data_IF_537535119013
#
_entry.id   IF_537535119013
#
_cell.length_a   1.000
_cell.length_b   1.000
_cell.length_c   1.000
_cell.angle_alpha   90.00
_cell.angle_beta   90.00
_cell.angle_gamma   90.00
#
_symmetry.space_group_name_H-M   'P 1'
#
loop_
_entity.id
_entity.type
_entity.pdbx_description
1 polymer ?
#
# COMPACT_ATOMS: atom_id res chain seq x y z
N UNK A 1 10.99 -1.95 30.12
CA UNK A 1 11.62 -1.13 28.58
C UNK A 1 10.99 -0.11 28.72
N UNK A 2 11.91 0.70 28.19
CA UNK A 2 12.28 2.36 28.80
C UNK A 2 10.58 2.57 27.56
N UNK A 3 10.37 3.57 28.15
CA UNK A 3 8.71 4.13 27.83
C UNK A 3 9.32 4.86 26.07
N UNK A 4 10.19 5.70 26.44
CA UNK A 4 10.60 6.53 24.73
C UNK A 4 10.98 5.15 23.53
N UNK A 5 11.68 4.10 24.16
CA UNK A 5 11.93 3.42 23.13
C UNK A 5 10.65 2.16 22.58
N UNK A 6 9.77 2.28 23.42
CA UNK A 6 8.04 1.60 23.45
C UNK A 6 7.32 2.57 22.27
N UNK A 7 7.38 4.07 22.54
CA UNK A 7 6.86 5.03 22.24
C UNK A 7 7.82 5.23 20.57
N UNK A 8 8.75 5.33 20.49
CA UNK A 8 9.92 5.46 19.40
C UNK A 8 9.30 3.69 18.28
N UNK A 9 9.15 2.85 18.36
CA UNK A 9 9.22 1.24 18.08
C UNK A 9 7.55 1.82 17.72
N UNK A 10 6.62 2.18 18.24
CA UNK A 10 5.29 1.75 18.18
C UNK A 10 5.22 3.33 16.77
N UNK A 11 6.17 4.13 16.63
CA UNK A 11 6.21 5.41 15.65
C UNK A 11 6.52 4.50 14.46
N UNK A 12 7.37 3.64 14.87
CA UNK A 12 8.15 3.25 13.28
C UNK A 12 7.21 1.84 13.10
N UNK A 13 6.49 1.81 13.56
CA UNK A 13 5.28 0.48 13.43
C UNK A 13 3.86 1.06 12.76
N UNK A 14 4.45 2.27 12.90
CA UNK A 14 2.80 3.09 12.72
C UNK A 14 1.86 2.51 11.26
N UNK A 15 2.49 1.99 10.49
CA UNK A 15 1.92 1.98 8.98
C UNK A 15 1.80 0.52 9.36
N UNK A 16 2.53 -0.47 10.05
CA UNK A 16 2.40 -1.88 10.47
C UNK A 16 0.56 -1.74 10.60
N UNK A 17 0.23 -3.30 10.52
CA UNK A 17 -1.22 -3.82 11.31
C UNK A 17 -0.96 -3.65 13.01
N UNK A 18 -2.69 -3.48 13.33
CA UNK A 18 -2.26 -2.82 14.50
C UNK A 18 -1.88 -4.31 15.34
N UNK A 19 -2.15 -5.38 15.52
CA UNK A 19 -2.08 -6.89 15.63
C UNK A 19 -0.95 -7.16 15.45
N UNK A 20 0.00 -7.38 14.28
CA UNK A 20 1.56 -7.47 14.18
C UNK A 20 1.81 -6.70 14.78
N UNK A 21 1.42 -5.03 15.15
CA UNK A 21 2.57 -3.83 15.41
C UNK A 21 2.67 -5.02 17.52
N UNK A 22 1.04 -4.92 17.84
CA UNK A 22 0.67 -6.24 19.15
C UNK A 22 1.95 -7.16 19.68
N UNK A 23 1.63 -8.06 18.45
CA UNK A 23 2.59 -9.01 18.50
C UNK A 23 4.22 -8.48 18.46
N UNK A 24 4.60 -8.01 17.62
CA UNK A 24 6.29 -7.56 17.34
C UNK A 24 6.44 -6.70 18.53
N UNK A 25 5.48 -5.87 19.34
CA UNK A 25 5.91 -5.26 20.59
C UNK A 25 5.80 -6.08 21.65
N UNK A 26 5.16 -6.92 21.91
CA UNK A 26 5.35 -7.82 23.02
C UNK A 26 6.35 -8.80 22.56
N UNK A 27 6.90 -9.20 21.30
CA UNK A 27 8.02 -10.18 21.52
C UNK A 27 9.49 -9.46 21.74
N UNK A 28 9.59 -8.31 21.60
CA UNK A 28 10.79 -7.68 21.76
C UNK A 28 10.24 -7.35 23.11
N UNK A 29 9.28 -7.31 23.29
CA UNK A 29 9.26 -6.55 25.26
C UNK A 29 9.86 -8.06 26.12
N UNK A 30 9.54 -9.92 25.51
CA UNK A 30 9.85 -10.35 25.83
C UNK A 30 11.59 -10.54 25.84
N UNK A 31 11.83 -10.88 24.67
CA UNK A 31 12.90 -10.82 24.66
C UNK A 31 14.01 -9.73 25.22
N UNK A 32 13.76 -8.49 25.43
CA UNK A 32 13.88 -7.73 26.20
C UNK A 32 14.14 -8.21 28.42
N UNK A 33 12.86 -8.53 28.26
CA UNK A 33 12.69 -9.48 29.57
C UNK A 33 13.85 -10.20 29.61
N UNK A 34 13.96 -11.43 29.15
CA UNK A 34 14.85 -12.81 29.29
C UNK A 34 16.27 -12.28 28.94
N UNK A 35 16.72 -10.93 27.91
CA UNK A 35 18.18 -10.73 28.12
C UNK A 35 18.38 -9.94 28.94
N UNK A 36 17.17 -9.44 29.85
CA UNK A 36 17.91 -9.12 31.18
C UNK A 36 18.00 -10.28 31.89
N UNK A 37 16.92 -11.06 32.36
CA UNK A 37 17.11 -11.94 33.20
C UNK A 37 18.53 -13.27 33.10
N UNK A 38 18.76 -12.75 32.03
CA UNK A 38 20.12 -14.14 31.31
C UNK A 38 21.52 -12.93 31.71
N UNK A 39 21.44 -11.72 31.99
CA UNK A 39 22.28 -10.74 31.80
C UNK A 39 23.03 -10.86 30.72
N UNK A 40 22.80 -10.55 29.91
CA UNK A 40 23.51 -10.16 28.04
C UNK A 40 23.11 -8.96 28.12
N UNK A 41 24.27 -8.07 27.64
CA UNK A 41 24.11 -6.69 27.61
C UNK A 41 22.82 -6.35 26.62
N UNK A 42 22.11 -5.45 26.78
CA UNK A 42 21.15 -4.62 25.91
C UNK A 42 21.14 -4.58 24.76
N UNK A 43 20.82 -5.00 23.73
CA UNK A 43 20.63 -4.55 22.00
C UNK A 43 20.19 -3.58 22.08
N UNK A 44 21.43 -2.36 21.47
CA UNK A 44 21.51 -0.46 21.73
C UNK A 44 20.88 -0.30 20.26
N UNK A 45 20.40 -1.07 19.16
CA UNK A 45 19.62 -1.19 17.70
C UNK A 45 18.38 -0.29 17.86
N UNK A 46 18.68 0.91 16.89
CA UNK A 46 17.30 1.79 17.28
C UNK A 46 16.00 0.93 16.54
N UNK A 47 15.08 1.79 17.67
CA UNK A 47 13.86 0.53 17.02
C UNK A 47 13.32 0.55 15.65
N UNK A 48 13.71 1.75 14.98
CA UNK A 48 13.58 1.85 13.41
C UNK A 48 13.84 0.52 12.42
N UNK A 49 15.18 0.22 13.23
CA UNK A 49 16.05 -0.83 12.63
C UNK A 49 15.45 -2.12 12.82
N UNK A 50 15.43 -2.14 14.32
CA UNK A 50 14.38 -3.68 14.46
C UNK A 50 12.69 -3.50 13.85
N UNK A 51 11.98 -2.41 14.07
CA UNK A 51 10.80 -2.82 13.23
C UNK A 51 10.96 -3.11 12.11
N UNK A 52 11.57 -2.99 11.33
CA UNK A 52 12.07 -2.60 9.64
C UNK A 52 12.38 -4.22 9.40
N UNK A 53 13.21 -5.16 10.67
CA UNK A 53 13.65 -6.16 10.30
C UNK A 53 12.40 -7.02 10.77
N UNK A 54 11.51 -7.00 11.75
CA UNK A 54 10.31 -7.20 12.14
C UNK A 54 9.46 -7.93 10.98
N UNK A 55 9.19 -6.09 9.89
CA UNK A 55 7.94 -6.09 9.06
C UNK A 55 8.56 -6.94 8.15
N UNK A 56 10.07 -7.03 7.85
CA UNK A 56 10.32 -8.00 6.70
C UNK A 56 9.86 -9.09 6.82
N UNK A 57 10.55 -9.97 8.09
CA UNK A 57 10.28 -11.09 8.35
C UNK A 57 8.62 -11.84 8.27
N UNK A 58 7.78 -10.80 8.96
CA UNK A 58 6.54 -11.49 8.27
C UNK A 58 5.54 -10.97 7.24
N UNK A 59 6.93 -10.58 5.94
CA UNK A 59 6.23 -11.02 4.74
C UNK A 59 5.99 -9.54 3.94
N UNK A 60 5.44 -9.06 4.85
CA UNK A 60 4.86 -7.45 4.58
C UNK A 60 5.53 -6.32 4.18
N UNK A 61 6.67 -7.01 3.36
CA UNK A 61 7.94 -6.34 3.05
C UNK A 61 7.93 -4.97 1.87
N UNK A 62 9.22 -4.92 1.38
CA UNK A 62 9.12 -4.08 0.03
C UNK A 62 8.63 -5.02 -1.15
N UNK A 63 9.24 -6.18 -0.92
CA UNK A 63 9.10 -6.79 -1.93
C UNK A 63 7.34 -7.29 -2.41
N UNK A 64 6.43 -7.59 -1.64
CA UNK A 64 5.26 -7.77 -1.99
C UNK A 64 4.46 -6.62 -2.09
N UNK A 65 4.93 -5.40 -1.39
CA UNK A 65 4.49 -3.99 -2.15
C UNK A 65 4.90 -3.29 -3.32
N UNK A 66 5.95 -4.14 -3.51
CA UNK A 66 6.54 -3.68 -4.93
C UNK A 66 5.81 -4.73 -5.88
N UNK A 67 5.69 -5.85 -5.73
CA UNK A 67 4.71 -6.79 -6.33
C UNK A 67 3.56 -6.49 -6.90
N UNK A 68 2.62 -6.29 -5.80
CA UNK A 68 1.46 -5.58 -5.68
C UNK A 68 1.17 -4.20 -6.66
N UNK A 69 2.20 -3.16 -6.11
CA UNK A 69 2.74 -2.10 -7.42
C UNK A 69 2.80 -2.25 -8.69
N UNK A 70 3.67 -3.33 -9.28
CA UNK A 70 4.02 -3.67 -10.52
C UNK A 70 2.63 -4.38 -10.62
N UNK A 71 1.82 -4.64 -10.63
CA UNK A 71 0.37 -5.41 -10.72
C UNK A 71 -0.74 -4.60 -10.41
N UNK A 72 -0.92 -3.73 -9.97
CA UNK A 72 -1.53 -2.32 -9.86
C UNK A 72 -1.19 -1.24 -10.80
N UNK A 73 0.15 -0.99 -11.27
CA UNK A 73 0.56 -0.57 -12.46
C UNK A 73 -0.11 -1.37 -13.45
N UNK A 74 -0.14 -2.39 -13.91
CA UNK A 74 -0.33 -3.47 -14.75
C UNK A 74 -1.97 -3.06 -15.47
N UNK A 75 -2.96 -3.00 -14.18
CA UNK A 75 -4.22 -3.12 -14.37
C UNK A 75 -4.73 -1.25 -14.85
N UNK A 76 -4.37 -0.88 -14.10
CA UNK A 76 -4.16 1.22 -13.87
C UNK A 76 -3.80 0.94 -15.72
N UNK A 77 -2.86 0.81 -15.84
CA UNK A 77 -2.33 1.68 -17.70
C UNK A 77 -3.27 0.40 -18.55
N UNK A 78 -3.95 -1.04 -18.54
CA UNK A 78 -5.15 -1.50 -19.46
C UNK A 78 -6.43 -0.76 -19.19
N UNK A 79 -6.02 -0.40 -18.11
CA UNK A 79 -7.54 0.22 -18.13
C UNK A 79 -8.06 1.62 -18.12
N UNK A 80 -6.63 2.22 -18.77
CA UNK A 80 -6.58 3.60 -19.44
C UNK A 80 -6.67 3.65 -21.17
N UNK A 81 -6.05 2.29 -21.49
CA UNK A 81 -5.36 1.94 -22.83
C UNK A 81 -6.66 2.34 -23.61
N UNK A 82 -6.54 3.32 -24.74
CA UNK A 82 -7.35 3.58 -25.61
C UNK A 82 -6.74 2.78 -26.73
N UNK A 83 -7.31 1.58 -27.06
CA UNK A 83 -7.64 1.09 -28.58
C UNK A 83 -8.76 1.00 -29.25
N UNK A 84 -8.41 1.01 -30.56
CA UNK A 84 -10.19 1.25 -31.43
C UNK A 84 -10.51 0.05 -31.61
N UNK A 85 -10.75 -0.80 -30.50
CA UNK A 85 -11.08 -2.53 -30.48
C UNK A 85 -12.10 -2.54 -29.88
N UNK A 86 -13.31 -2.80 -30.10
CA UNK A 86 -14.50 -2.74 -29.63
C UNK A 86 -14.49 -3.71 -28.59
N UNK A 87 -13.96 -4.80 -28.37
CA UNK A 87 -14.00 -5.55 -26.96
C UNK A 87 -13.18 -5.14 -26.39
N UNK A 88 -12.34 -4.11 -25.77
CA UNK A 88 -11.10 -3.42 -25.42
C UNK A 88 -11.89 -2.82 -23.68
N UNK A 89 -13.29 -2.33 -24.75
CA UNK A 89 -14.28 -1.67 -23.18
C UNK A 89 -14.62 -2.46 -21.98
N UNK A 90 -15.09 -3.49 -22.40
CA UNK A 90 -15.52 -4.55 -21.26
C UNK A 90 -13.70 -5.07 -20.55
N UNK A 91 -12.45 -4.88 -21.22
CA UNK A 91 -11.46 -5.26 -20.34
C UNK A 91 -11.10 -4.19 -19.83
N UNK A 92 -11.30 -2.63 -20.49
CA UNK A 92 -10.95 -1.52 -19.37
C UNK A 92 -11.69 -1.58 -18.27
N UNK A 93 -12.74 -2.26 -18.07
CA UNK A 93 -13.60 -1.70 -17.08
C UNK A 93 -13.23 -2.45 -15.84
N UNK A 94 -13.09 -4.00 -16.31
CA UNK A 94 -12.71 -5.30 -16.01
C UNK A 94 -11.12 -4.89 -14.98
N UNK A 95 -10.41 -4.09 -16.13
CA UNK A 95 -9.17 -3.92 -15.48
C UNK A 95 -9.08 -3.11 -14.43
N UNK A 96 -10.14 -2.15 -14.59
CA UNK A 96 -10.38 -1.21 -13.31
C UNK A 96 -10.82 -1.57 -12.14
N UNK A 97 -11.78 -2.58 -12.06
CA UNK A 97 -12.39 -2.95 -10.75
C UNK A 97 -11.23 -4.07 -10.56
N UNK A 98 -10.18 -4.61 -11.02
CA UNK A 98 -9.27 -5.33 -10.47
C UNK A 98 -8.15 -4.51 -10.07
N UNK A 99 -7.82 -3.34 -10.88
CA UNK A 99 -7.05 -2.20 -9.98
C UNK A 99 -7.72 -1.81 -8.80
N UNK A 100 -8.98 -1.68 -8.46
CA UNK A 100 -9.95 -1.36 -7.04
C UNK A 100 -9.51 -2.47 -6.01
N UNK A 101 -9.69 -3.97 -6.72
CA UNK A 101 -9.70 -4.99 -5.92
C UNK A 101 -8.96 -5.03 -5.12
N UNK A 102 -7.58 -4.67 -6.18
CA UNK A 102 -6.42 -5.12 -5.64
C UNK A 102 -5.84 -4.14 -4.46
N UNK A 103 -6.41 -3.00 -4.80
CA UNK A 103 -5.89 -1.69 -4.16
C UNK A 103 -6.38 -2.10 -3.19
N UNK A 104 -7.85 -2.20 -2.48
CA UNK A 104 -8.68 -2.25 -1.66
C UNK A 104 -8.20 -3.77 -0.23
N UNK A 105 -7.58 -4.67 -1.06
CA UNK A 105 -7.45 -5.97 -0.99
C UNK A 105 -5.60 -5.54 0.07
N UNK A 106 -4.57 -5.04 -0.73
CA UNK A 106 -3.54 -4.72 -0.28
C UNK A 106 -3.27 -3.42 0.69
N UNK A 107 -4.59 -2.76 1.07
CA UNK A 107 -4.55 -1.49 2.02
C UNK A 107 -5.40 -2.63 3.23
N UNK A 108 -5.89 -3.59 2.63
CA UNK A 108 -6.08 -4.63 4.01
C UNK A 108 -5.31 -5.00 4.86
N UNK A 109 -4.71 -6.52 3.40
CA UNK A 109 -3.68 -7.12 4.08
C UNK A 109 -2.59 -6.86 4.22
N UNK A 110 -2.17 -5.59 3.53
CA UNK A 110 -0.79 -5.36 3.86
C UNK A 110 -0.95 -3.97 4.11
N UNK A 111 -1.88 -3.45 4.96
CA UNK A 111 -2.07 -2.11 5.57
C UNK A 111 -2.14 -1.30 4.62
N UNK A 112 -2.31 0.30 5.33
CA UNK A 112 -2.33 1.39 4.61
C UNK A 112 -1.15 2.01 3.80
N UNK A 113 0.16 1.50 3.99
CA UNK A 113 1.30 1.96 3.37
C UNK A 113 1.06 1.15 1.55
N UNK A 114 0.77 -0.20 1.87
CA UNK A 114 1.09 -1.24 0.85
C UNK A 114 -0.38 -0.24 -0.18
N UNK A 115 -1.60 0.01 0.47
CA UNK A 115 -2.73 0.21 -0.43
C UNK A 115 -2.42 1.10 -0.92
N UNK A 116 -2.01 2.46 -0.24
CA UNK A 116 -1.15 3.48 -1.12
C UNK A 116 -0.05 3.62 -2.06
N UNK A 117 0.73 2.74 -2.08
CA UNK A 117 1.81 2.15 -2.64
C UNK A 117 1.00 1.88 -4.46
N UNK A 118 0.01 0.74 -3.92
CA UNK A 118 -0.81 0.21 -5.24
C UNK A 118 -1.57 0.54 -5.78
N UNK A 119 -2.08 1.75 -4.73
CA UNK A 119 -3.08 2.81 -5.45
C UNK A 119 -2.54 4.18 -6.32
N UNK A 120 -1.49 4.59 -5.53
CA UNK A 120 -0.31 5.21 -6.87
C UNK A 120 0.06 4.68 -7.90
N UNK A 121 0.52 3.49 -7.82
CA UNK A 121 0.89 2.64 -9.06
C UNK A 121 0.24 3.20 -10.11
N UNK A 122 -1.22 2.53 -9.58
CA UNK A 122 -2.25 1.98 -10.72
C UNK A 122 -3.01 3.41 -11.54
N UNK A 123 -2.80 4.67 -10.56
CA UNK A 123 -2.80 6.02 -10.70
C UNK A 123 -1.74 6.59 -11.34
N UNK A 124 -0.65 6.75 -11.39
CA UNK A 124 0.44 7.04 -12.49
C UNK A 124 0.34 6.19 -13.90
N UNK A 125 0.15 4.90 -13.46
CA UNK A 125 -0.23 3.88 -14.80
C UNK A 125 -1.16 4.84 -15.81
N UNK A 126 -2.06 4.69 -15.16
CA UNK A 126 -3.44 5.32 -15.96
C UNK A 126 -3.23 6.64 -16.57
N UNK A 127 -2.76 7.55 -16.05
CA UNK A 127 -1.92 9.06 -16.30
C UNK A 127 -1.09 8.89 -17.46
N UNK A 128 -0.43 7.86 -17.55
CA UNK A 128 0.63 7.49 -18.48
C UNK A 128 -0.08 7.45 -19.56
N UNK A 129 -0.97 6.06 -19.59
CA UNK A 129 -1.77 4.96 -20.92
C UNK A 129 -2.28 6.51 -21.44
N UNK A 130 -3.00 7.08 -20.40
CA UNK A 130 -3.84 9.09 -21.22
C UNK A 130 -2.78 9.11 -21.61
N UNK A 131 -1.81 9.92 -21.21
CA UNK A 131 -0.95 10.70 -22.14
C UNK A 131 -0.51 10.17 -23.69
N UNK A 132 -0.04 8.74 -23.43
CA UNK A 132 0.28 8.18 -24.70
C UNK A 132 -0.75 7.96 -25.49
N UNK A 133 -2.33 7.68 -25.13
CA UNK A 133 -3.44 7.56 -25.90
C UNK A 133 -3.20 8.89 -26.82
N UNK A 134 -3.25 9.94 -25.83
CA UNK A 134 -3.40 11.36 -26.60
C UNK A 134 -2.38 11.85 -27.40
N UNK A 135 -1.07 11.20 -27.52
CA UNK A 135 -0.17 11.80 -27.56
C UNK A 135 0.12 11.15 -29.52
N UNK A 136 -0.19 9.61 -29.22
CA UNK A 136 -0.57 9.23 -30.50
C UNK A 136 -1.53 8.92 -31.23
N UNK A 137 -2.77 9.36 -31.13
CA UNK A 137 -4.35 9.54 -31.45
C UNK A 137 -4.28 11.01 -32.06
N UNK A 138 -3.76 11.82 -31.33
CA UNK A 138 -4.00 13.61 -31.30
C UNK A 138 -5.59 14.06 -31.26
N UNK A 139 -6.58 13.38 -30.50
CA UNK A 139 -7.30 13.44 -30.13
C UNK A 139 -7.49 14.89 -29.12
N UNK A 140 -8.59 15.85 -29.38
CA UNK A 140 -9.10 16.74 -28.12
C UNK A 140 -9.49 16.24 -27.04
N UNK A 141 -9.42 16.47 -25.99
CA UNK A 141 -9.89 16.03 -24.94
C UNK A 141 -10.57 16.73 -24.13
N UNK A 142 -12.10 16.78 -24.45
CA UNK A 142 -12.98 17.37 -23.45
C UNK A 142 -12.96 17.91 -22.19
N UNK A 143 -12.78 19.05 -21.49
CA UNK A 143 -11.93 19.11 -20.30
C UNK A 143 -13.01 18.99 -19.03
N UNK A 144 -14.14 18.49 -19.45
CA UNK A 144 -15.25 17.26 -18.17
C UNK A 144 -14.63 16.53 -18.06
N UNK A 145 -14.17 15.82 -19.14
CA UNK A 145 -13.44 14.08 -19.36
C UNK A 145 -12.71 14.07 -18.69
N UNK A 146 -11.44 14.95 -19.29
CA UNK A 146 -10.59 14.82 -18.46
C UNK A 146 -10.68 15.50 -16.71
N UNK A 147 -11.59 15.99 -16.26
CA UNK A 147 -11.43 16.25 -14.90
C UNK A 147 -12.21 15.32 -13.98
N UNK A 148 -12.80 14.32 -14.77
CA UNK A 148 -13.94 12.60 -14.58
C UNK A 148 -12.79 11.95 -13.76
N UNK A 149 -11.64 11.87 -15.41
CA UNK A 149 -10.58 10.90 -15.23
C UNK A 149 -9.55 11.33 -14.26
N UNK A 150 -8.69 12.72 -13.91
CA UNK A 150 -8.13 12.78 -12.86
C UNK A 150 -8.93 12.29 -11.16
N UNK A 151 -10.47 12.95 -11.55
CA UNK A 151 -10.93 12.35 -10.25
C UNK A 151 -11.03 10.96 -10.29
N UNK A 152 -11.42 10.27 -11.13
CA UNK A 152 -11.10 8.66 -10.81
C UNK A 152 -9.52 7.82 -10.91
N UNK A 153 -8.27 8.65 -10.88
CA UNK A 153 -7.19 8.53 -10.54
C UNK A 153 -7.20 8.74 -9.06
N UNK A 154 -7.53 10.10 -8.65
CA UNK A 154 -7.38 10.11 -6.98
C UNK A 154 -8.27 9.20 -6.69
N UNK A 155 -9.47 8.99 -6.63
CA UNK A 155 -10.41 7.95 -5.92
C UNK A 155 -9.19 6.60 -5.72
N UNK A 156 -8.40 6.17 -6.72
CA UNK A 156 -7.67 4.72 -6.53
C UNK A 156 -6.66 4.40 -5.24
N UNK A 157 -5.64 5.18 -4.78
CA UNK A 157 -5.19 5.40 -3.84
C UNK A 157 -6.06 5.92 -2.65
N UNK A 158 -7.13 6.73 -2.63
CA UNK A 158 -7.97 6.79 -1.50
C UNK A 158 -8.32 5.69 -1.03
N UNK A 159 -8.94 4.83 -2.12
CA UNK A 159 -9.83 3.24 -1.71
C UNK A 159 -8.51 2.22 -0.75
N UNK A 160 -6.87 2.37 -1.53
CA UNK A 160 -6.33 1.71 -0.79
C UNK A 160 -5.51 2.51 0.95
N UNK A 161 -5.79 3.71 0.84
CA UNK A 161 -6.37 4.30 2.35
C UNK A 161 -7.04 4.01 3.37
N UNK A 162 -8.24 4.18 2.47
CA UNK A 162 -9.64 3.65 3.67
C UNK A 162 -9.50 2.39 3.88
N UNK A 163 -8.93 1.24 3.33
CA UNK A 163 -9.10 -0.01 3.19
C UNK A 163 -8.04 0.03 4.23
N UNK A 164 -6.75 0.40 4.34
CA UNK A 164 -5.74 0.31 5.45
C UNK A 164 -6.00 0.92 6.79
N UNK A 165 -7.36 2.05 6.68
CA UNK A 165 -8.05 2.49 7.95
C UNK A 165 -8.75 2.13 8.48
N UNK A 166 -9.65 0.99 7.57
CA UNK A 166 -10.83 0.35 8.20
C UNK A 166 -10.43 -1.15 9.43
N UNK A 167 -8.80 -1.51 8.23
CA UNK A 167 -8.60 -2.73 9.30
C UNK A 167 -8.06 -2.19 10.42
N UNK A 168 -7.56 -0.64 11.01
CA UNK A 168 -6.74 -0.78 11.93
C UNK A 168 -7.61 -0.47 13.30
N UNK A 169 -9.04 0.09 12.64
CA UNK A 169 -10.50 0.27 13.62
C UNK A 169 -10.96 -0.96 14.13
N UNK A 170 -10.76 -2.08 13.35
CA UNK A 170 -11.71 -3.44 13.32
C UNK A 170 -10.07 -4.26 14.04
N UNK A 171 -9.02 -3.81 14.30
CA UNK A 171 -8.16 -4.49 14.65
C UNK A 171 -7.80 -4.03 16.31
N UNK A 172 -8.69 -2.67 16.67
CA UNK A 172 -9.21 -2.40 18.16
C UNK A 172 -10.29 -2.61 18.93
N UNK A 173 -10.74 -3.60 18.40
CA UNK A 173 -12.36 -4.07 19.13
C UNK A 173 -11.16 -5.75 19.44
#
# INVERSE_FOLDING_TARGET
MSDDYAARLGRALYWADTDLKRRIVAEIAAHRSEAATAGMKRSDEPPGVVAKRYLQIYGFGIAFTALCALAGAAFGFLSAVQADISWLDGLQLLSLLAALLLTAWCGIAGGMRSGLAVGCAAAVARLVAMAVGVLVQGYAVEALSLALFVASCAMVPLIGFLGGEARKRWGEE
#
